data_IF_835104550770
#
_entry.id   IF_835104550770
#
_cell.length_a   1.000
_cell.length_b   1.000
_cell.length_c   1.000
_cell.angle_alpha   90.00
_cell.angle_beta   90.00
_cell.angle_gamma   90.00
#
_symmetry.space_group_name_H-M   'P 1'
#
loop_
_entity.id
_entity.type
_entity.pdbx_description
1 polymer ?
#
# COMPACT_ATOMS: atom_id res chain seq x y z
N UNK A 1 18.86 -7.93 -20.86
CA UNK A 1 17.23 -8.27 -20.60
C UNK A 1 16.44 -7.33 -21.82
N UNK A 2 15.19 -7.88 -22.40
CA UNK A 2 14.30 -7.01 -22.83
C UNK A 2 13.24 -5.95 -22.25
N UNK A 3 13.64 -4.92 -22.38
CA UNK A 3 13.09 -3.80 -21.37
C UNK A 3 11.96 -3.84 -21.48
N UNK A 4 11.02 -3.92 -22.49
CA UNK A 4 8.89 -4.32 -22.29
C UNK A 4 8.67 -5.54 -21.50
N UNK A 5 9.73 -6.29 -21.42
CA UNK A 5 9.51 -7.63 -20.30
C UNK A 5 9.68 -7.38 -19.43
N UNK A 6 10.49 -6.46 -18.88
CA UNK A 6 11.17 -6.00 -17.48
C UNK A 6 9.97 -5.16 -16.88
N UNK A 7 9.59 -4.19 -17.86
CA UNK A 7 8.54 -2.85 -17.11
C UNK A 7 7.04 -3.62 -17.01
N UNK A 8 6.81 -5.06 -18.04
CA UNK A 8 5.14 -5.54 -17.70
C UNK A 8 5.57 -6.18 -16.38
N UNK A 9 6.45 -6.73 -16.26
CA UNK A 9 6.58 -7.62 -14.52
C UNK A 9 6.04 -6.48 -13.22
N UNK A 10 7.00 -5.63 -14.02
CA UNK A 10 6.85 -4.21 -13.14
C UNK A 10 5.34 -4.13 -12.48
N UNK A 11 4.62 -3.34 -13.82
CA UNK A 11 3.93 -3.32 -13.76
C UNK A 11 2.73 -4.49 -13.39
N UNK A 12 2.78 -5.52 -13.82
CA UNK A 12 1.77 -6.42 -13.12
C UNK A 12 1.80 -6.90 -11.79
N UNK A 13 3.36 -6.70 -11.37
CA UNK A 13 3.52 -6.80 -9.67
C UNK A 13 2.74 -5.41 -9.13
N UNK A 14 2.83 -4.25 -9.57
CA UNK A 14 1.83 -3.01 -8.78
C UNK A 14 0.06 -3.28 -9.21
N UNK A 15 -0.01 -3.92 -10.52
CA UNK A 15 -1.20 -4.29 -10.19
C UNK A 15 -1.90 -4.89 -9.31
N UNK A 16 -1.24 -5.67 -8.89
CA UNK A 16 -1.74 -7.57 -8.10
C UNK A 16 -1.99 -6.47 -6.83
N UNK A 17 -1.05 -5.38 -6.45
CA UNK A 17 -0.87 -4.63 -4.94
C UNK A 17 -2.40 -3.96 -5.20
N UNK A 18 -2.67 -3.36 -5.92
CA UNK A 18 -4.23 -2.48 -5.93
C UNK A 18 -5.63 -3.44 -6.44
N UNK A 19 -4.99 -4.90 -6.81
CA UNK A 19 -6.23 -6.25 -6.84
C UNK A 19 -6.05 -6.57 -5.52
N UNK A 20 -5.32 -6.48 -4.54
CA UNK A 20 -5.26 -6.72 -3.49
C UNK A 20 -6.08 -5.83 -2.20
N UNK A 21 -5.82 -4.75 -2.66
CA UNK A 21 -6.08 -3.68 -2.12
C UNK A 21 -7.64 -3.71 -2.39
N UNK A 22 -8.15 -3.38 -3.16
CA UNK A 22 -9.71 -3.63 -4.18
C UNK A 22 -10.38 -4.60 -3.60
N UNK A 23 -10.09 -5.89 -3.60
CA UNK A 23 -10.54 -7.16 -3.14
C UNK A 23 -10.43 -7.33 -1.54
N UNK A 24 -9.72 -6.98 -0.69
CA UNK A 24 -9.42 -6.76 0.96
C UNK A 24 -10.84 -5.26 1.30
N UNK A 25 -10.95 -4.36 0.53
CA UNK A 25 -11.77 -3.10 0.65
C UNK A 25 -13.25 -3.99 0.44
N UNK A 26 -13.25 -4.83 -0.69
CA UNK A 26 -14.84 -5.12 -0.76
C UNK A 26 -14.81 -6.39 0.18
N UNK A 27 -14.28 -7.19 1.15
CA UNK A 27 -14.18 -7.94 1.71
C UNK A 27 -14.83 -8.01 3.51
N UNK A 28 -14.00 -6.30 3.30
CA UNK A 28 -13.96 -5.55 4.69
C UNK A 28 -12.71 -6.29 5.61
N UNK A 29 -11.95 -6.66 5.13
CA UNK A 29 -10.71 -7.10 5.50
C UNK A 29 -9.67 -6.41 5.79
N UNK A 30 -9.35 -5.67 7.22
CA UNK A 30 -8.76 -4.67 7.27
C UNK A 30 -7.31 -4.92 7.76
N UNK A 31 -7.11 -6.40 8.18
CA UNK A 31 -5.85 -6.77 8.55
C UNK A 31 -5.13 -6.60 7.28
N UNK A 32 -5.58 -7.57 6.05
CA UNK A 32 -5.71 -7.42 4.54
C UNK A 32 -4.90 -5.64 3.95
N UNK A 33 -5.59 -5.05 4.19
CA UNK A 33 -5.80 -3.47 3.97
C UNK A 33 -4.35 -2.94 4.35
N UNK A 34 -4.23 -3.24 5.59
CA UNK A 34 -3.24 -2.98 6.37
C UNK A 34 -1.66 -3.14 6.21
N UNK A 35 -1.80 -4.66 5.95
CA UNK A 35 -0.01 -5.23 5.33
C UNK A 35 0.21 -4.44 3.82
N UNK A 36 -0.93 -4.14 3.02
CA UNK A 36 -0.31 -3.34 1.71
C UNK A 36 -0.36 -2.18 1.88
N UNK A 37 -0.77 -1.41 2.88
CA UNK A 37 -0.51 -0.10 2.54
C UNK A 37 1.01 0.52 3.07
N UNK A 38 2.19 -0.06 3.88
CA UNK A 38 3.16 0.35 4.18
C UNK A 38 4.04 -0.13 2.02
N UNK A 39 3.78 -0.67 1.71
CA UNK A 39 4.16 -1.17 0.13
C UNK A 39 3.62 0.09 -0.46
N UNK A 40 2.42 0.23 -0.74
CA UNK A 40 1.87 1.82 -0.96
C UNK A 40 2.59 3.04 -1.08
N UNK A 41 2.84 3.57 0.48
CA UNK A 41 3.55 4.39 0.61
C UNK A 41 5.17 4.48 -0.06
N UNK A 42 5.60 3.17 -0.03
CA UNK A 42 7.23 3.35 -0.55
C UNK A 42 6.59 3.20 -2.48
N UNK A 43 5.78 3.10 -2.69
CA UNK A 43 5.58 3.41 -4.25
C UNK A 43 5.01 4.35 -4.19
N UNK A 44 4.44 5.15 -3.81
CA UNK A 44 3.76 6.44 -3.87
C UNK A 44 4.72 7.61 -3.55
N UNK A 45 5.87 7.63 -2.71
CA UNK A 45 7.18 8.09 -2.81
C UNK A 45 8.14 8.13 -3.58
N UNK A 46 8.38 6.99 -4.52
CA UNK A 46 9.07 6.83 -5.86
C UNK A 46 8.77 7.54 -7.02
N UNK A 47 6.85 7.21 -7.10
CA UNK A 47 6.40 8.06 -8.00
C UNK A 47 6.81 9.77 -7.41
N UNK A 48 7.07 10.14 -6.52
CA UNK A 48 6.88 11.41 -6.66
C UNK A 48 5.53 11.80 -5.99
N UNK A 49 4.63 11.25 -5.83
CA UNK A 49 3.47 11.22 -5.09
C UNK A 49 3.39 11.75 -3.72
N UNK A 50 3.94 12.34 -2.98
CA UNK A 50 4.38 12.56 -1.95
C UNK A 50 3.10 12.74 -0.65
N UNK A 51 1.77 13.24 -1.65
CA UNK A 51 0.71 13.55 -0.77
C UNK A 51 0.33 12.01 0.01
N UNK A 52 0.13 10.96 -0.69
CA UNK A 52 -0.44 9.78 -0.98
C UNK A 52 0.68 9.04 0.51
N UNK A 53 1.75 9.21 0.02
CA UNK A 53 2.72 8.70 0.59
C UNK A 53 2.43 9.12 2.50
N UNK A 54 2.89 10.32 1.85
CA UNK A 54 2.52 10.62 3.17
C UNK A 54 1.34 10.72 4.43
N UNK A 55 0.34 10.35 3.81
CA UNK A 55 -0.91 10.56 4.26
C UNK A 55 -1.14 8.78 4.75
N UNK A 56 -0.62 7.86 4.07
CA UNK A 56 -0.44 6.88 4.27
C UNK A 56 0.57 6.47 5.32
N UNK A 57 1.51 7.15 5.71
CA UNK A 57 2.21 7.06 6.98
C UNK A 57 2.05 7.48 8.42
N UNK A 58 1.29 9.09 8.19
CA UNK A 58 0.44 9.24 9.09
C UNK A 58 -0.83 8.09 9.72
N UNK A 59 -1.24 7.39 9.09
CA UNK A 59 -2.45 6.99 9.25
C UNK A 59 -1.56 5.47 9.70
N UNK A 60 -0.43 4.78 9.64
CA UNK A 60 0.28 3.86 9.73
C UNK A 60 0.76 4.12 11.29
N UNK A 61 1.37 5.19 11.24
CA UNK A 61 1.87 5.47 12.47
C UNK A 61 0.76 5.91 13.41
N UNK A 62 -0.03 6.16 12.95
CA UNK A 62 -1.48 6.51 14.22
C UNK A 62 -1.61 4.86 14.27
N UNK A 63 -2.20 3.96 13.73
CA UNK A 63 -2.49 2.79 13.90
C UNK A 63 -1.23 2.20 14.89
N UNK A 64 -0.27 2.21 14.49
CA UNK A 64 0.97 1.03 15.14
C UNK A 64 1.96 1.82 16.09
N UNK A 65 1.49 3.14 16.57
CA UNK A 65 2.79 3.96 17.81
C UNK A 65 1.09 4.82 18.27
N UNK A 66 0.57 5.58 17.81
CA UNK A 66 -0.70 6.37 18.54
C UNK A 66 -1.83 5.30 19.39
N UNK A 67 -2.09 4.67 18.47
CA UNK A 67 -3.49 3.82 19.18
C UNK A 67 -3.13 2.94 19.87
N UNK A 68 -3.35 2.99 21.19
CA UNK A 68 -3.22 1.92 22.25
C UNK A 68 -4.02 0.27 22.03
N UNK A 69 -3.69 -0.58 22.43
CA UNK A 69 -4.00 -1.77 22.06
C UNK A 69 -5.89 -2.09 22.78
N UNK A 70 -6.22 -1.05 23.69
CA UNK A 70 -7.80 -1.01 23.58
C UNK A 70 -8.30 -0.53 22.53
N UNK A 71 -7.82 0.12 21.15
CA UNK A 71 -8.53 1.12 20.19
C UNK A 71 -8.10 0.27 18.94
N UNK A 72 -7.47 -1.15 19.19
CA UNK A 72 -6.69 -1.45 17.69
C UNK A 72 -7.85 -2.94 17.90
#
# INVERSE_FOLDING_TARGET
DDIIRENTRLLFRDLLLVLELDTSTSAGDWGRIEDVLGTFACAFRGAGSNKYANEILHFLHGLKVIWTPQFA
#
